data_IF_274008666845
#
_entry.id   IF_274008666845
#
_cell.length_a   1.000
_cell.length_b   1.000
_cell.length_c   1.000
_cell.angle_alpha   90.00
_cell.angle_beta   90.00
_cell.angle_gamma   90.00
#
_symmetry.space_group_name_H-M   'P 1'
#
loop_
_entity.id
_entity.type
_entity.pdbx_description
1 polymer ?
#
# COMPACT_ATOMS: atom_id res chain seq x y z
N UNK A 1 -22.02 -9.61 -28.52
CA UNK A 1 -20.89 -8.95 -27.66
C UNK A 1 -21.65 -8.22 -26.04
N UNK A 2 -21.89 -8.90 -24.99
CA UNK A 2 -22.34 -8.13 -24.01
C UNK A 2 -21.46 -6.84 -23.39
N UNK A 3 -21.75 -5.78 -23.09
CA UNK A 3 -21.00 -4.94 -22.71
C UNK A 3 -21.51 -5.22 -21.21
N UNK A 4 -20.66 -5.17 -20.60
CA UNK A 4 -20.77 -5.10 -18.81
C UNK A 4 -21.15 -3.83 -18.87
N UNK A 5 -21.85 -3.73 -17.83
CA UNK A 5 -22.65 -2.80 -17.36
C UNK A 5 -21.71 -1.73 -16.59
N UNK A 6 -22.15 -0.27 -17.05
CA UNK A 6 -21.28 0.77 -16.44
C UNK A 6 -21.57 0.58 -15.04
N UNK A 7 -21.16 0.16 -13.71
CA UNK A 7 -20.99 0.64 -13.00
C UNK A 7 -19.79 1.28 -12.59
N UNK A 8 -19.96 2.38 -11.83
CA UNK A 8 -19.15 3.80 -11.45
C UNK A 8 -17.75 3.75 -11.40
N UNK A 9 -17.08 1.96 -11.19
CA UNK A 9 -15.63 1.19 -10.76
C UNK A 9 -15.15 1.40 -12.11
N UNK A 10 -15.40 1.37 -13.46
CA UNK A 10 -15.20 1.53 -14.90
C UNK A 10 -15.44 2.11 -15.94
N UNK A 11 -15.29 3.54 -15.39
CA UNK A 11 -15.39 4.13 -16.66
C UNK A 11 -13.90 5.07 -16.95
N UNK A 12 -13.80 4.83 -18.57
CA UNK A 12 -12.45 5.74 -18.86
C UNK A 12 -12.69 7.84 -19.08
N UNK A 13 -13.90 7.70 -18.64
CA UNK A 13 -14.83 9.50 -18.31
C UNK A 13 -13.70 9.71 -17.39
N UNK A 14 -13.42 11.23 -17.47
CA UNK A 14 -13.28 12.14 -16.34
C UNK A 14 -14.34 12.01 -15.02
N UNK A 15 -14.03 12.16 -13.85
CA UNK A 15 -14.32 12.03 -12.95
C UNK A 15 -15.46 13.15 -12.81
N UNK A 16 -16.79 13.77 -12.08
CA UNK A 16 -17.33 14.61 -11.97
C UNK A 16 -17.08 15.67 -10.82
N UNK A 17 -16.62 15.15 -10.24
CA UNK A 17 -15.75 15.73 -8.87
C UNK A 17 -14.03 15.88 -9.17
N UNK A 18 -13.30 15.09 -10.24
CA UNK A 18 -11.75 15.24 -9.94
C UNK A 18 -11.57 15.47 -11.34
N UNK A 19 -11.48 17.04 -11.82
CA UNK A 19 -11.10 16.64 -13.50
C UNK A 19 -9.86 16.59 -13.87
N UNK A 20 -9.03 15.65 -13.18
CA UNK A 20 -7.52 15.54 -13.47
C UNK A 20 -7.43 13.71 -13.07
N UNK A 21 -8.41 13.28 -12.99
CA UNK A 21 -8.52 11.47 -12.66
C UNK A 21 -9.78 10.88 -13.83
N UNK A 22 -9.17 9.95 -13.87
CA UNK A 22 -10.51 9.00 -15.06
C UNK A 22 -11.60 8.02 -13.98
N UNK A 23 -12.22 7.59 -14.02
CA UNK A 23 -13.49 6.78 -12.69
C UNK A 23 -12.51 5.29 -12.53
N UNK A 24 -11.37 5.04 -13.83
CA UNK A 24 -10.59 4.01 -13.50
C UNK A 24 -9.41 4.10 -12.06
N UNK A 25 -9.11 5.26 -12.26
CA UNK A 25 -8.19 6.12 -11.29
C UNK A 25 -8.47 6.08 -9.48
N UNK A 26 -9.62 6.46 -9.74
CA UNK A 26 -10.60 6.49 -8.55
C UNK A 26 -10.86 5.28 -8.11
N UNK A 27 -11.46 4.17 -8.94
CA UNK A 27 -11.67 2.99 -8.66
C UNK A 27 -10.26 2.31 -8.06
N UNK A 28 -9.36 2.11 -8.97
CA UNK A 28 -8.08 1.70 -8.37
C UNK A 28 -7.05 1.81 -7.24
N UNK A 29 -7.38 3.69 -6.46
CA UNK A 29 -7.23 4.27 -5.40
C UNK A 29 -8.29 3.84 -4.11
N UNK A 30 -9.45 3.81 -4.72
CA UNK A 30 -10.52 3.16 -3.27
C UNK A 30 -10.25 1.33 -3.31
N UNK A 31 -10.28 0.79 -4.19
CA UNK A 31 -9.94 -0.41 -4.14
C UNK A 31 -8.10 -0.80 -3.25
N UNK A 32 -7.36 0.19 -3.58
CA UNK A 32 -5.37 -0.11 -3.17
C UNK A 32 -6.17 0.97 -1.47
N UNK A 33 -7.09 1.82 -1.13
CA UNK A 33 -7.49 2.19 0.06
C UNK A 33 -8.23 1.43 1.02
N UNK A 34 -8.88 0.30 0.34
CA UNK A 34 -9.92 -1.09 1.19
C UNK A 34 -8.66 -2.35 1.10
N UNK A 35 -7.60 -2.11 0.49
CA UNK A 35 -7.23 -3.19 1.16
C UNK A 35 -5.91 -3.04 2.01
N UNK A 36 -5.73 -1.70 1.86
CA UNK A 36 -4.72 -1.01 3.48
C UNK A 36 -5.51 -0.88 4.58
N UNK A 37 -6.76 -0.58 4.41
CA UNK A 37 -7.66 -0.77 5.31
C UNK A 37 -7.72 -1.96 6.36
N UNK A 38 -8.12 -3.21 5.37
CA UNK A 38 -8.28 -4.71 5.79
C UNK A 38 -7.33 -5.07 5.81
N UNK A 39 -6.41 -4.74 6.11
CA UNK A 39 -5.02 -5.73 6.30
C UNK A 39 -3.63 -4.86 6.52
N UNK A 40 -3.56 -5.56 8.25
CA UNK A 40 -2.27 -4.46 8.49
C UNK A 40 -1.14 -4.93 8.58
N UNK A 41 -0.75 -5.42 7.96
CA UNK A 41 0.73 -5.90 6.91
C UNK A 41 0.91 -4.46 5.83
N UNK A 42 -0.13 -4.53 4.54
CA UNK A 42 -0.58 -2.93 4.18
C UNK A 42 -0.38 -1.34 4.98
N UNK A 43 -1.08 -1.82 5.85
CA UNK A 43 -0.92 -0.68 6.85
C UNK A 43 0.06 -0.13 7.26
N UNK A 44 1.10 -0.96 7.57
CA UNK A 44 2.09 -0.77 8.33
C UNK A 44 2.98 -0.22 7.53
N UNK A 45 3.44 -1.16 5.81
CA UNK A 45 3.96 -0.73 4.86
C UNK A 45 3.64 0.53 4.34
N UNK A 46 2.61 0.76 4.48
CA UNK A 46 2.22 2.35 3.98
C UNK A 46 2.46 3.18 4.71
N UNK A 47 2.62 2.98 5.59
CA UNK A 47 2.99 4.27 6.74
C UNK A 47 3.83 4.52 6.73
N UNK A 48 5.05 3.73 6.71
CA UNK A 48 6.71 3.66 7.03
C UNK A 48 7.25 3.92 5.28
N UNK A 49 6.31 3.30 4.37
CA UNK A 49 6.73 4.25 2.91
C UNK A 49 6.36 5.75 2.71
N UNK A 50 5.53 6.26 3.65
CA UNK A 50 5.02 8.00 3.55
C UNK A 50 6.19 8.41 4.22
N UNK A 51 6.47 7.87 5.51
CA UNK A 51 7.38 8.68 6.58
C UNK A 51 9.17 8.68 5.86
N UNK A 52 9.34 7.73 4.93
CA UNK A 52 10.48 7.26 3.99
C UNK A 52 10.55 8.62 2.63
N UNK A 53 9.64 8.66 2.30
CA UNK A 53 8.98 9.73 1.27
C UNK A 53 9.19 10.98 1.73
N UNK A 54 8.31 11.16 2.14
CA UNK A 54 8.72 12.32 3.67
C UNK A 54 10.22 13.05 3.73
N UNK A 55 10.74 11.86 4.38
CA UNK A 55 12.08 12.39 4.38
C UNK A 55 13.16 12.70 3.42
N UNK A 56 12.86 12.48 2.46
CA UNK A 56 13.45 12.19 0.98
C UNK A 56 13.04 13.75 0.07
N UNK A 57 11.85 13.85 0.30
CA UNK A 57 11.41 15.24 -0.25
C UNK A 57 11.54 16.62 1.04
N UNK A 58 12.05 16.48 1.90
CA UNK A 58 12.64 16.33 2.88
C UNK A 58 13.75 17.27 2.94
N UNK A 59 14.64 16.36 1.91
CA UNK A 59 16.04 16.52 1.71
C UNK A 59 16.93 15.66 2.80
N UNK A 60 16.39 14.80 3.83
CA UNK A 60 16.86 14.38 4.83
C UNK A 60 16.75 12.87 4.71
N UNK A 61 16.96 12.69 3.61
CA UNK A 61 17.36 11.31 2.79
C UNK A 61 17.69 11.62 1.26
N UNK A 62 18.49 10.88 0.58
CA UNK A 62 18.91 10.84 -0.63
C UNK A 62 17.59 9.89 -1.40
N UNK A 63 17.23 10.43 -2.75
CA UNK A 63 16.72 9.78 -3.28
C UNK A 63 16.88 7.85 -3.73
N UNK A 64 18.74 7.86 -4.20
CA UNK A 64 19.04 6.28 -4.06
C UNK A 64 19.31 5.69 -2.99
N UNK A 65 19.20 6.25 -1.68
CA UNK A 65 18.64 5.58 -0.46
C UNK A 65 17.26 5.07 -0.13
N UNK A 66 16.46 6.05 -0.83
CA UNK A 66 15.08 5.77 -0.54
C UNK A 66 14.89 4.68 -1.77
N UNK A 67 15.11 4.59 -2.56
CA UNK A 67 14.68 3.36 -3.86
C UNK A 67 15.45 2.24 -3.42
N UNK A 68 16.90 2.11 -2.55
CA UNK A 68 17.64 0.50 -2.03
C UNK A 68 16.49 0.60 -0.67
N UNK A 69 16.38 1.43 0.09
CA UNK A 69 15.58 1.14 1.06
C UNK A 69 14.12 0.76 0.87
N UNK A 70 13.03 1.22 -0.14
CA UNK A 70 11.84 0.24 -0.84
C UNK A 70 12.05 -0.70 -1.22
N UNK A 71 12.94 -1.16 -2.19
CA UNK A 71 13.16 -2.43 -2.62
C UNK A 71 13.52 -3.54 -1.41
N UNK A 72 14.09 -2.76 -0.30
CA UNK A 72 14.05 -4.21 0.65
C UNK A 72 13.26 -4.38 1.49
N UNK A 73 12.29 -3.15 2.00
CA UNK A 73 10.97 -2.68 1.94
C UNK A 73 9.97 -3.73 1.83
N UNK A 74 9.26 -3.87 0.52
CA UNK A 74 8.89 -4.61 -0.51
C UNK A 74 9.59 -6.05 -0.49
N UNK A 75 10.37 -6.58 -0.30
CA UNK A 75 10.80 -7.97 0.36
C UNK A 75 10.03 -8.31 1.43
N UNK A 76 10.47 -7.48 2.69
CA UNK A 76 10.29 -7.67 4.01
C UNK A 76 8.18 -7.84 4.10
N UNK A 77 7.51 -6.98 3.27
CA UNK A 77 6.31 -6.51 3.35
C UNK A 77 5.74 -8.38 2.57
N UNK A 78 6.39 -8.51 1.33
CA UNK A 78 5.64 -9.99 0.77
C UNK A 78 6.19 -11.40 1.41
N UNK A 79 7.73 -11.38 2.23
CA UNK A 79 7.68 -12.78 3.28
C UNK A 79 6.57 -12.05 4.19
N UNK A 80 6.03 -11.17 4.81
CA UNK A 80 5.24 -10.89 5.98
C UNK A 80 3.60 -10.98 5.45
N UNK A 81 3.39 -10.83 4.49
CA UNK A 81 2.07 -11.53 3.61
C UNK A 81 1.51 -12.69 3.62
N UNK A 82 2.72 -13.51 3.39
CA UNK A 82 2.72 -14.78 3.04
C UNK A 82 2.15 -15.83 4.50
N UNK A 83 3.27 -14.98 5.29
CA UNK A 83 3.23 -15.91 6.78
C UNK A 83 1.52 -15.21 7.63
N UNK A 84 1.32 -14.26 7.18
CA UNK A 84 0.06 -13.60 7.49
C UNK A 84 -0.99 -14.39 6.45
N UNK A 85 -0.94 -14.46 5.45
CA UNK A 85 -1.69 -15.58 4.90
C UNK A 85 -2.33 -16.65 5.28
N UNK A 86 -1.10 -17.41 5.52
CA UNK A 86 -1.01 -18.61 6.27
C UNK A 86 -1.51 -19.01 7.75
N UNK A 87 -1.53 -18.13 8.48
CA UNK A 87 -1.70 -17.99 9.95
C UNK A 87 -3.44 -17.01 9.85
N UNK A 88 -4.15 -18.19 10.52
CA UNK A 88 -5.59 -18.40 11.42
C UNK A 88 -5.95 -17.69 12.37
N UNK A 89 -4.67 -17.61 13.54
CA UNK A 89 -4.29 -16.95 14.78
C UNK A 89 -4.44 -15.29 14.62
N UNK A 90 -5.45 -14.58 15.23
CA UNK A 90 -5.22 -13.24 15.16
C UNK A 90 -4.20 -12.63 16.15
N UNK A 91 -3.32 -13.72 17.35
CA UNK A 91 -2.84 -12.73 18.03
C UNK A 91 -1.38 -13.22 17.19
N UNK A 92 -1.04 -14.22 16.39
CA UNK A 92 0.30 -14.34 15.29
C UNK A 92 0.07 -13.70 14.76
N UNK A 93 -1.15 -13.09 13.98
CA UNK A 93 -1.15 -12.24 13.01
C UNK A 93 -0.40 -10.54 13.47
N UNK A 94 -1.40 -10.38 14.77
CA UNK A 94 -0.76 -9.32 15.69
C UNK A 94 1.33 -9.36 15.91
N UNK A 95 1.45 -10.15 15.62
CA UNK A 95 2.60 -10.71 16.16
C UNK A 95 3.70 -10.14 14.59
N UNK A 96 3.23 -10.28 13.74
CA UNK A 96 3.85 -10.79 12.16
C UNK A 96 3.60 -9.02 11.67
N UNK A 97 2.79 -8.33 12.34
CA UNK A 97 2.82 -7.02 11.94
C UNK A 97 3.12 -6.13 12.80
N UNK A 98 3.66 -6.79 14.24
CA UNK A 98 4.57 -5.86 15.45
C UNK A 98 6.29 -6.07 14.76
N UNK A 99 6.28 -7.09 14.28
CA UNK A 99 7.82 -7.76 13.39
C UNK A 99 8.17 -7.00 12.77
N UNK A 100 7.13 -6.81 11.37
CA UNK A 100 6.95 -5.99 10.13
C UNK A 100 7.11 -4.79 10.63
N UNK A 101 6.26 -4.11 11.54
CA UNK A 101 7.13 -2.44 12.13
C UNK A 101 8.22 -2.24 12.92
N UNK A 102 8.92 -3.47 13.62
CA UNK A 102 10.49 -3.43 13.95
C UNK A 102 11.20 -3.48 12.72
N UNK A 103 11.23 -4.04 11.90
CA UNK A 103 11.93 -3.66 10.77
C UNK A 103 12.30 -3.16 9.99
N UNK A 104 10.64 -2.64 9.88
CA UNK A 104 10.63 -1.03 8.93
C UNK A 104 10.95 0.41 9.75
N UNK A 105 11.47 0.17 10.82
CA UNK A 105 11.73 1.71 11.95
C UNK A 105 13.13 0.91 12.25
N UNK A 106 14.03 0.23 11.58
CA UNK A 106 15.46 -0.17 12.06
C UNK A 106 16.15 0.87 11.56
N UNK A 107 15.75 1.94 10.52
CA UNK A 107 16.73 2.58 10.02
C UNK A 107 16.12 4.17 10.18
#
# INVERSE_FOLDING_TARGET
MQKPGATYSYCDNLAPIEIYKTCRDIGAAASFSEKIKNNGIWKMHQRAYKKHFARTTKGKMRKADFEIWARDEEKLRDVALIDYSKTADVEKQMSIVQNLKHELNKV
#
